data_IF_546205713979
#
_entry.id   IF_546205713979
#
_cell.length_a   1.000
_cell.length_b   1.000
_cell.length_c   1.000
_cell.angle_alpha   90.00
_cell.angle_beta   90.00
_cell.angle_gamma   90.00
#
_symmetry.space_group_name_H-M   'P 1'
#
loop_
_entity.id
_entity.type
_entity.pdbx_description
1 polymer ?
#
# COMPACT_ATOMS: atom_id res chain seq x y z
N UNK A 1 -8.84 6.16 -25.11
CA UNK A 1 -9.75 5.44 -23.91
C UNK A 1 -10.78 5.34 -25.02
N UNK A 2 -11.43 4.39 -24.95
CA UNK A 2 -12.65 3.88 -25.83
C UNK A 2 -13.53 2.57 -24.79
N UNK A 3 -14.43 2.94 -23.72
CA UNK A 3 -15.10 1.98 -22.96
C UNK A 3 -16.39 1.73 -23.90
N UNK A 4 -16.57 0.35 -23.21
CA UNK A 4 -18.19 0.14 -23.90
C UNK A 4 -19.05 0.20 -22.89
N UNK A 5 -20.09 1.49 -22.60
CA UNK A 5 -20.98 1.86 -21.76
C UNK A 5 -21.97 1.22 -22.00
N UNK A 6 -22.46 0.92 -23.29
CA UNK A 6 -23.45 0.12 -23.82
C UNK A 6 -23.69 -1.47 -23.17
N UNK A 7 -22.31 -1.93 -22.93
CA UNK A 7 -22.36 -3.75 -22.62
C UNK A 7 -23.00 -3.40 -21.37
N UNK A 8 -22.97 -2.50 -20.59
CA UNK A 8 -23.20 -2.59 -19.36
C UNK A 8 -24.07 -1.26 -18.32
N UNK A 9 -25.48 -1.42 -19.62
CA UNK A 9 -26.37 -0.38 -20.05
C UNK A 9 -26.09 0.88 -19.67
N UNK A 10 -25.30 1.39 -20.13
CA UNK A 10 -24.73 3.24 -19.92
C UNK A 10 -23.63 3.47 -18.39
N UNK A 11 -23.32 1.95 -17.70
CA UNK A 11 -22.79 2.12 -16.70
C UNK A 11 -21.68 1.08 -17.14
N UNK A 12 -20.20 1.35 -16.53
CA UNK A 12 -19.22 0.18 -16.55
C UNK A 12 -18.59 0.62 -15.07
N UNK A 13 -18.12 -1.01 -14.68
CA UNK A 13 -17.52 -0.99 -13.11
C UNK A 13 -16.14 -0.57 -12.85
N UNK A 14 -15.62 0.39 -11.67
CA UNK A 14 -14.50 1.36 -11.61
C UNK A 14 -13.97 0.58 -10.12
N UNK A 15 -13.11 -0.25 -10.36
CA UNK A 15 -12.05 -0.40 -9.35
C UNK A 15 -11.08 0.92 -8.89
N UNK A 16 -11.70 1.19 -7.56
CA UNK A 16 -10.43 2.31 -7.79
C UNK A 16 -9.35 1.23 -6.18
N UNK A 17 -7.83 1.53 -6.56
CA UNK A 17 -6.76 1.13 -5.98
C UNK A 17 -6.10 2.20 -5.14
N UNK A 18 -5.49 1.87 -4.23
CA UNK A 18 -4.53 2.87 -3.89
C UNK A 18 -3.25 3.14 -4.28
N UNK A 19 -2.78 4.18 -4.64
CA UNK A 19 -1.51 4.34 -5.80
C UNK A 19 -0.53 3.86 -5.23
N UNK A 20 -0.15 3.93 -4.13
CA UNK A 20 1.14 3.40 -3.10
C UNK A 20 0.99 2.01 -2.78
N UNK A 21 -0.10 1.36 -2.39
CA UNK A 21 -0.13 0.55 -1.40
C UNK A 21 -0.62 -0.68 -2.22
N UNK A 22 -1.62 -0.63 -4.03
CA UNK A 22 -2.11 -1.33 -4.49
C UNK A 22 -3.57 -1.88 -4.06
N UNK A 23 -3.53 -1.93 -2.54
CA UNK A 23 -5.02 -1.75 -1.58
C UNK A 23 -6.23 -1.61 -3.30
N UNK A 24 -6.78 -2.67 -2.98
CA UNK A 24 -8.78 -2.34 -4.12
C UNK A 24 -9.41 -1.30 -2.44
N UNK A 25 -9.38 0.00 -2.54
CA UNK A 25 -10.14 0.91 -1.77
C UNK A 25 -11.40 -0.02 -2.22
N UNK A 26 -12.44 0.49 -3.09
CA UNK A 26 -13.51 0.12 -3.38
C UNK A 26 -14.39 -0.22 -4.76
N UNK A 27 -15.15 -0.53 -5.52
CA UNK A 27 -15.82 -0.90 -6.47
C UNK A 27 -16.88 0.33 -6.46
N UNK A 28 -16.84 1.00 -7.38
CA UNK A 28 -18.40 1.61 -7.84
C UNK A 28 -18.71 1.38 -9.07
N UNK A 29 -19.65 2.35 -10.10
CA UNK A 29 -19.99 3.08 -11.49
C UNK A 29 -20.00 4.05 -11.80
N UNK A 30 -19.53 4.19 -13.24
CA UNK A 30 -19.32 5.55 -13.45
C UNK A 30 -20.19 5.05 -14.75
N UNK A 31 -20.86 6.18 -15.32
CA UNK A 31 -21.71 6.36 -16.86
C UNK A 31 -20.89 7.60 -17.45
N UNK A 32 -20.92 7.98 -18.57
CA UNK A 32 -19.86 8.51 -19.58
C UNK A 32 -19.51 10.05 -18.99
N UNK A 33 -20.61 10.67 -18.11
CA UNK A 33 -20.24 12.13 -17.47
C UNK A 33 -19.33 11.65 -16.01
N UNK A 34 -19.83 10.89 -15.31
CA UNK A 34 -18.69 10.97 -14.59
C UNK A 34 -17.53 10.66 -14.50
N UNK A 35 -17.19 9.65 -15.49
CA UNK A 35 -16.02 9.88 -16.18
C UNK A 35 -14.95 10.97 -16.65
N UNK A 36 -16.05 11.69 -17.26
CA UNK A 36 -15.27 13.23 -17.96
C UNK A 36 -15.28 13.87 -16.32
N UNK A 37 -15.81 13.98 -15.57
CA UNK A 37 -16.12 15.04 -14.41
C UNK A 37 -14.98 14.53 -14.14
N UNK A 38 -14.73 12.74 -13.74
CA UNK A 38 -13.14 12.60 -12.69
C UNK A 38 -12.26 12.71 -13.63
N UNK A 39 -12.10 13.21 -14.81
CA UNK A 39 -10.97 13.23 -15.92
C UNK A 39 -10.66 14.84 -15.30
N UNK A 40 -11.74 15.71 -15.46
CA UNK A 40 -11.63 17.08 -15.42
C UNK A 40 -11.15 17.69 -13.75
N UNK A 41 -11.69 16.89 -13.19
CA UNK A 41 -11.64 17.68 -11.82
C UNK A 41 -10.66 16.90 -10.75
N UNK A 42 -9.85 15.87 -11.66
CA UNK A 42 -8.80 15.00 -11.03
C UNK A 42 -9.38 14.30 -9.62
N UNK A 43 -10.75 14.67 -9.38
CA UNK A 43 -10.81 13.86 -7.86
C UNK A 43 -11.90 12.82 -8.33
N UNK A 44 -12.18 11.65 -7.88
CA UNK A 44 -13.20 10.30 -8.83
C UNK A 44 -14.90 10.97 -7.83
N UNK A 45 -15.46 11.09 -9.40
CA UNK A 45 -17.16 10.93 -9.36
C UNK A 45 -17.55 9.36 -9.52
N UNK A 46 -18.49 9.20 -9.26
CA UNK A 46 -19.45 8.25 -9.27
C UNK A 46 -21.12 8.34 -9.97
N UNK A 47 -21.71 7.31 -10.85
CA UNK A 47 -22.89 7.40 -10.89
C UNK A 47 -23.42 6.64 -9.57
N UNK A 48 -24.74 7.07 -8.95
CA UNK A 48 -25.29 6.22 -7.65
C UNK A 48 -26.43 5.85 -8.57
N UNK A 49 -26.52 4.45 -8.83
CA UNK A 49 -27.52 3.76 -9.25
C UNK A 49 -28.86 3.87 -8.62
N UNK A 50 -28.52 3.84 -7.01
CA UNK A 50 -29.76 4.21 -6.66
C UNK A 50 -30.94 5.61 -6.76
N UNK A 51 -29.64 6.35 -6.38
CA UNK A 51 -30.22 8.25 -6.79
C UNK A 51 -30.13 8.88 -7.96
N UNK A 52 -30.07 7.59 -8.72
CA UNK A 52 -30.03 7.93 -10.51
C UNK A 52 -28.91 9.38 -10.46
N UNK A 53 -28.21 9.87 -10.04
CA UNK A 53 -27.18 11.01 -10.07
C UNK A 53 -26.12 10.91 -10.18
N UNK A 54 -24.62 11.97 -10.58
CA UNK A 54 -23.74 11.64 -9.98
C UNK A 54 -23.39 12.41 -8.86
N UNK A 55 -22.47 11.41 -8.60
CA UNK A 55 -21.89 12.33 -6.76
C UNK A 55 -20.03 12.10 -6.64
N UNK A 56 -19.76 13.09 -5.96
CA UNK A 56 -18.19 13.19 -5.89
C UNK A 56 -18.01 12.66 -5.06
N UNK A 57 -16.91 11.47 -5.06
CA UNK A 57 -16.42 10.65 -3.32
C UNK A 57 -15.71 11.50 -2.33
N UNK A 58 -16.43 11.97 -1.11
CA UNK A 58 -15.77 12.86 -0.11
C UNK A 58 -16.50 13.94 -0.24
N UNK A 59 -18.15 14.30 -1.08
CA UNK A 59 -18.56 15.54 -1.23
C UNK A 59 -18.85 16.00 0.24
N UNK A 60 -19.38 14.67 1.33
CA UNK A 60 -19.95 14.96 2.52
C UNK A 60 -18.60 14.53 3.72
N UNK A 61 -18.19 14.00 3.36
CA UNK A 61 -16.92 13.17 4.41
C UNK A 61 -15.62 14.15 4.05
N UNK A 62 -15.36 14.60 3.02
CA UNK A 62 -13.90 14.61 3.17
C UNK A 62 -12.86 14.41 2.53
N UNK A 63 -13.15 12.76 2.89
CA UNK A 63 -12.29 11.66 2.43
C UNK A 63 -12.48 11.51 0.89
N UNK A 64 -12.01 12.25 -0.22
CA UNK A 64 -11.83 12.63 -1.12
C UNK A 64 -10.96 11.10 -1.68
N UNK A 65 -10.85 11.04 -3.42
CA UNK A 65 -10.27 9.92 -3.88
C UNK A 65 -9.77 10.84 -4.82
N UNK A 66 -8.64 11.16 -4.41
CA UNK A 66 -7.58 11.54 -6.13
C UNK A 66 -6.94 10.83 -6.74
N UNK A 67 -6.96 11.30 -8.29
CA UNK A 67 -6.61 10.86 -9.21
C UNK A 67 -5.65 10.20 -9.82
N UNK A 68 -4.39 9.24 -9.75
CA UNK A 68 -3.38 9.36 -9.81
C UNK A 68 -3.00 8.63 -11.10
N UNK A 69 -3.85 7.54 -11.96
CA UNK A 69 -3.92 7.36 -13.10
C UNK A 69 -5.55 6.33 -13.80
N UNK A 70 -5.37 6.41 -14.66
CA UNK A 70 -7.05 5.89 -15.26
C UNK A 70 -6.91 4.56 -16.36
N UNK A 71 -7.04 3.37 -15.94
CA UNK A 71 -6.60 2.42 -17.08
C UNK A 71 -8.06 1.59 -17.49
N UNK A 72 -8.52 1.49 -18.66
CA UNK A 72 -9.25 0.69 -19.57
C UNK A 72 -8.59 -1.10 -19.49
N UNK A 73 -9.59 -1.90 -19.02
CA UNK A 73 -9.42 -3.11 -19.39
C UNK A 73 -9.13 -3.57 -20.60
N UNK A 74 -9.46 -4.77 -20.86
CA UNK A 74 -8.35 -5.58 -22.30
C UNK A 74 -9.64 -5.79 -22.96
N UNK A 75 -11.21 -6.04 -22.62
CA UNK A 75 -12.42 -5.93 -23.42
C UNK A 75 -13.19 -4.60 -23.21
N UNK A 76 -12.35 -3.59 -22.69
CA UNK A 76 -12.93 -1.79 -22.60
C UNK A 76 -14.16 -1.71 -21.53
N UNK A 77 -14.88 -2.67 -20.96
CA UNK A 77 -15.93 -2.61 -20.30
C UNK A 77 -15.86 -2.58 -18.54
N UNK A 78 -14.27 -2.56 -18.32
CA UNK A 78 -14.09 -1.79 -16.70
C UNK A 78 -13.22 -0.41 -16.54
N UNK A 79 -13.37 -0.10 -15.71
CA UNK A 79 -12.11 0.57 -14.99
C UNK A 79 -11.32 0.59 -14.15
N UNK A 80 -9.58 1.03 -13.59
CA UNK A 80 -8.88 0.40 -13.13
C UNK A 80 -8.25 2.12 -12.66
N UNK A 81 -9.03 2.62 -11.20
CA UNK A 81 -8.04 3.94 -11.11
C UNK A 81 -7.45 3.91 -9.54
N UNK A 82 -5.71 4.13 -10.20
CA UNK A 82 -5.45 4.38 -8.79
C UNK A 82 -5.48 5.64 -8.64
N UNK A 83 -6.03 5.71 -7.62
CA UNK A 83 -5.70 6.91 -6.57
C UNK A 83 -5.58 7.39 -5.19
N UNK A 84 -5.22 8.35 -4.94
CA UNK A 84 -4.87 8.80 -3.43
C UNK A 84 -5.19 9.05 -2.33
N UNK A 85 -6.45 8.74 -1.35
CA UNK A 85 -7.29 9.14 -0.55
C UNK A 85 -6.84 9.66 0.10
N UNK A 86 -7.35 10.54 0.57
CA UNK A 86 -7.63 12.39 1.09
C UNK A 86 -7.60 10.77 3.29
N UNK A 87 -8.51 10.17 3.13
CA UNK A 87 -8.66 9.67 4.31
C UNK A 87 -9.28 8.34 4.61
N UNK A 88 -10.29 7.73 5.37
CA UNK A 88 -10.65 6.66 5.00
C UNK A 88 -11.92 6.58 4.20
N UNK A 89 -11.69 5.45 3.07
CA UNK A 89 -12.56 5.11 2.02
C UNK A 89 -14.08 5.00 2.31
N UNK A 90 -14.00 4.23 3.19
CA UNK A 90 -15.50 3.28 3.66
C UNK A 90 -16.10 4.59 4.42
N UNK A 91 -17.52 4.04 4.39
CA UNK A 91 -18.43 4.61 5.44
C UNK A 91 -18.71 4.68 7.04
N UNK A 92 -18.05 2.99 6.94
CA UNK A 92 -18.29 2.80 8.08
C UNK A 92 -17.07 2.72 9.19
N UNK A 93 -15.96 3.70 8.47
CA UNK A 93 -14.75 4.19 8.94
C UNK A 93 -13.51 3.34 8.98
N UNK A 94 -13.64 1.95 8.30
CA UNK A 94 -12.30 1.60 7.66
C UNK A 94 -12.33 2.17 6.42
N UNK A 95 -10.50 1.88 6.06
CA UNK A 95 -9.56 2.15 4.61
C UNK A 95 -9.98 1.70 3.41
N UNK A 96 -10.31 0.50 3.63
CA UNK A 96 -11.34 0.29 2.03
C UNK A 96 -12.27 -0.41 2.43
N UNK A 97 -13.38 -0.29 1.42
CA UNK A 97 -14.81 -0.63 2.04
C UNK A 97 -14.54 -2.76 1.98
N UNK A 98 -13.79 -3.08 1.93
CA UNK A 98 -13.16 -4.94 1.21
C UNK A 98 -12.46 -5.19 3.02
N UNK A 99 -11.59 -4.54 3.19
CA UNK A 99 -10.75 -4.98 4.53
C UNK A 99 -10.72 -3.33 5.56
N UNK A 100 -10.47 -3.97 7.06
CA UNK A 100 -9.60 -2.92 8.01
C UNK A 100 -8.38 -3.22 7.74
N UNK A 101 -7.53 -1.40 7.14
CA UNK A 101 -6.35 -0.91 7.27
C UNK A 101 -5.17 -2.19 7.41
N UNK A 102 -4.61 -2.82 6.35
CA UNK A 102 -3.20 -3.01 6.02
C UNK A 102 -2.62 -3.63 4.07
N UNK A 103 -2.26 -3.28 4.02
CA UNK A 103 -2.29 -3.61 1.99
C UNK A 103 -1.04 -3.01 1.07
N UNK A 104 -0.04 -2.63 2.22
CA UNK A 104 1.20 -2.14 2.03
C UNK A 104 2.30 -3.13 1.40
N UNK A 105 1.70 -5.05 1.64
CA UNK A 105 2.32 -5.90 1.75
C UNK A 105 3.23 -6.32 2.80
N UNK A 106 3.41 -7.85 3.03
CA UNK A 106 3.74 -8.28 4.05
C UNK A 106 4.85 -7.76 4.93
N UNK A 107 5.91 -6.68 4.09
CA UNK A 107 6.73 -6.05 5.04
C UNK A 107 6.33 -5.51 5.66
N UNK A 108 5.49 -4.66 5.60
CA UNK A 108 4.81 -3.30 6.38
C UNK A 108 3.87 -4.10 7.29
N UNK A 109 3.32 -5.14 7.13
CA UNK A 109 2.94 -6.07 8.28
C UNK A 109 3.61 -6.59 9.06
N UNK A 110 5.01 -6.86 8.65
CA UNK A 110 6.04 -7.18 9.89
C UNK A 110 6.81 -5.88 10.73
N UNK A 111 6.85 -5.02 9.26
CA UNK A 111 7.24 -3.87 10.49
C UNK A 111 6.45 -3.36 11.60
N UNK A 112 4.93 -3.28 11.24
CA UNK A 112 3.84 -3.31 12.29
C UNK A 112 4.00 -4.58 13.25
N UNK A 113 4.08 -5.46 12.99
CA UNK A 113 3.91 -7.04 14.01
C UNK A 113 5.45 -6.39 14.82
N UNK A 114 6.51 -6.32 14.46
CA UNK A 114 7.86 -5.89 14.81
C UNK A 114 7.79 -4.07 15.76
N UNK A 115 6.81 -3.10 15.60
CA UNK A 115 6.57 -2.10 16.83
C UNK A 115 5.70 -2.67 17.57
N UNK A 116 4.67 -3.39 17.22
CA UNK A 116 3.38 -3.79 18.67
C UNK A 116 4.58 -4.83 19.75
N UNK A 117 5.01 -5.60 18.92
CA UNK A 117 6.27 -6.46 20.02
C UNK A 117 6.80 -5.88 20.70
N UNK A 118 7.73 -4.52 20.05
CA UNK A 118 8.39 -3.50 21.03
C UNK A 118 7.32 -2.87 21.95
N UNK A 119 6.68 -2.02 21.56
CA UNK A 119 5.99 -1.41 22.21
C UNK A 119 5.24 -1.45 23.50
N UNK A 120 4.38 -3.12 23.07
CA UNK A 120 3.57 -4.08 23.95
C UNK A 120 4.76 -4.80 24.88
N UNK A 121 5.85 -4.44 24.76
CA UNK A 121 6.78 -5.25 25.61
C UNK A 121 6.49 -6.91 25.66
N UNK A 122 6.24 -7.21 24.53
CA UNK A 122 5.87 -8.97 24.58
C UNK A 122 6.70 -9.54 24.64
N UNK A 123 7.05 -10.29 26.19
CA UNK A 123 7.49 -11.29 26.53
C UNK A 123 8.14 -12.27 26.23
N UNK A 124 9.07 -13.15 25.82
CA UNK A 124 9.84 -14.38 24.61
C UNK A 124 9.48 -13.74 23.41
N UNK A 125 9.64 -12.83 22.97
CA UNK A 125 9.82 -12.20 21.81
C UNK A 125 10.90 -12.20 21.46
N UNK A 126 11.19 -12.43 20.35
CA UNK A 126 12.88 -12.50 19.68
C UNK A 126 12.94 -11.20 19.35
N UNK A 127 12.52 -10.58 19.08
CA UNK A 127 12.23 -9.15 18.80
C UNK A 127 12.30 -7.90 19.93
N UNK A 128 11.28 -8.52 20.73
CA UNK A 128 11.88 -7.66 21.85
C UNK A 128 12.87 -7.60 22.83
N UNK A 129 13.17 -9.31 22.72
CA UNK A 129 14.66 -9.53 23.85
C UNK A 129 15.39 -8.41 23.15
N UNK A 130 15.81 -8.99 21.84
CA UNK A 130 16.99 -8.31 20.50
C UNK A 130 16.76 -6.39 20.75
N UNK A 131 15.10 -5.72 20.93
CA UNK A 131 15.62 -4.30 21.17
C UNK A 131 15.88 -4.15 22.75
N UNK A 132 15.31 -4.69 23.80
CA UNK A 132 16.11 -4.73 25.17
C UNK A 132 17.65 -4.70 24.98
N UNK A 133 17.98 -5.23 24.32
CA UNK A 133 20.14 -5.70 23.93
C UNK A 133 20.59 -4.17 23.59
N UNK A 134 19.58 -3.42 23.18
CA UNK A 134 20.26 -1.94 22.63
C UNK A 134 20.35 -1.88 21.38
N UNK A 135 20.92 -0.51 21.12
CA UNK A 135 20.82 -0.18 19.36
C UNK A 135 22.30 -1.06 19.34
N UNK A 136 23.12 -1.14 20.03
CA UNK A 136 24.51 -1.33 19.50
C UNK A 136 24.65 -2.88 18.99
N UNK A 137 23.51 -4.17 19.73
CA UNK A 137 22.87 -5.37 19.28
C UNK A 137 22.52 -5.11 18.10
N UNK A 138 21.44 -4.59 18.37
CA UNK A 138 20.77 -4.69 17.08
C UNK A 138 21.58 -3.81 15.64
N UNK A 139 22.13 -3.35 15.67
CA UNK A 139 23.32 -2.52 14.49
C UNK A 139 24.00 -3.79 14.49
N UNK A 140 24.62 -4.44 15.28
CA UNK A 140 25.31 -5.58 15.21
C UNK A 140 24.52 -7.16 14.22
N UNK A 141 23.61 -7.54 14.43
CA UNK A 141 23.14 -8.10 13.56
C UNK A 141 22.91 -7.80 11.98
N UNK A 142 22.02 -6.57 12.44
CA UNK A 142 22.14 -5.64 10.90
C UNK A 142 23.47 -6.20 10.09
N UNK A 143 24.70 -6.08 10.47
CA UNK A 143 26.21 -6.36 10.43
C UNK A 143 26.59 -7.52 9.40
N UNK A 144 26.22 -8.21 10.97
CA UNK A 144 26.08 -10.12 10.45
C UNK A 144 25.50 -10.34 9.56
N UNK A 145 24.31 -10.20 9.45
CA UNK A 145 23.70 -10.73 8.45
C UNK A 145 23.80 -10.29 6.99
N UNK A 146 24.15 -8.91 7.02
CA UNK A 146 24.99 -8.33 5.77
C UNK A 146 26.21 -9.41 4.91
N UNK A 147 27.48 -9.47 6.25
CA UNK A 147 28.03 -10.30 5.80
C UNK A 147 27.56 -11.41 5.31
N UNK A 148 27.05 -11.98 5.82
CA UNK A 148 26.31 -13.49 5.52
C UNK A 148 25.86 -13.00 4.49
N UNK A 149 25.00 -12.81 3.88
CA UNK A 149 24.21 -12.36 2.52
C UNK A 149 25.72 -11.96 1.38
N UNK A 150 26.60 -11.48 1.44
CA UNK A 150 27.31 -11.60 0.83
C UNK A 150 28.29 -12.27 0.73
N UNK A 151 28.71 -13.34 1.73
CA UNK A 151 29.11 -14.82 2.01
C UNK A 151 28.59 -15.47 0.84
N UNK A 152 27.08 -15.68 1.08
CA UNK A 152 26.25 -16.58 0.63
C UNK A 152 26.05 -16.16 -1.04
N UNK A 153 26.19 -14.78 -1.48
CA UNK A 153 26.02 -14.70 -2.99
C UNK A 153 26.92 -15.26 -3.48
N UNK A 154 28.25 -15.36 -3.31
CA UNK A 154 29.49 -15.88 -3.97
C UNK A 154 29.34 -17.25 -4.37
N UNK A 155 28.26 -18.34 -3.35
CA UNK A 155 28.33 -19.51 -3.68
C UNK A 155 27.01 -19.74 -4.59
N UNK A 156 26.48 -21.14 -4.22
CA UNK A 156 25.72 -21.62 -5.56
C UNK A 156 24.22 -22.33 -4.63
N UNK A 157 24.44 -21.89 -3.77
CA UNK A 157 23.28 -22.04 -2.33
C UNK A 157 21.92 -20.88 -2.36
N UNK A 158 21.03 -21.28 -3.26
CA UNK A 158 20.01 -20.13 -3.44
C UNK A 158 19.06 -20.16 -2.10
N UNK A 159 19.25 -21.54 -1.31
CA UNK A 159 17.99 -20.99 0.07
C UNK A 159 19.32 -20.35 0.97
N UNK A 160 20.42 -20.56 1.33
CA UNK A 160 21.01 -20.05 2.19
C UNK A 160 20.79 -18.27 2.04
N UNK A 161 21.41 -18.35 0.70
CA UNK A 161 20.85 -16.77 0.01
C UNK A 161 19.61 -16.09 0.00
N UNK A 162 18.47 -16.94 0.35
CA UNK A 162 17.36 -16.19 0.72
C UNK A 162 17.46 -16.43 1.82
N UNK A 163 17.57 -16.75 2.75
CA UNK A 163 17.25 -16.74 4.27
C UNK A 163 18.20 -15.93 4.90
N UNK A 164 19.76 -15.48 4.55
CA UNK A 164 20.08 -14.33 5.14
C UNK A 164 19.51 -13.01 4.55
N UNK A 165 19.09 -12.96 3.25
CA UNK A 165 18.56 -11.71 2.53
C UNK A 165 16.89 -11.25 3.93
N UNK A 166 16.45 -12.34 4.08
CA UNK A 166 15.41 -12.00 4.74
C UNK A 166 15.70 -11.76 6.21
N UNK A 167 16.82 -12.32 6.60
CA UNK A 167 17.21 -12.13 8.27
C UNK A 167 17.51 -10.50 8.34
N UNK A 168 18.56 -10.32 6.92
CA UNK A 168 18.65 -9.02 7.28
C UNK A 168 17.56 -7.90 6.80
N UNK A 169 16.85 -8.13 6.17
CA UNK A 169 15.77 -7.38 5.85
C UNK A 169 14.76 -7.36 7.26
N UNK A 170 14.73 -8.60 8.26
CA UNK A 170 13.93 -8.43 9.24
C UNK A 170 14.80 -7.52 10.97
N UNK A 171 16.33 -7.74 10.45
CA UNK A 171 16.60 -6.84 11.45
C UNK A 171 16.93 -5.37 11.39
N UNK A 172 16.85 -4.86 9.74
CA UNK A 172 16.64 -3.91 9.47
C UNK A 172 15.42 -3.19 9.77
N UNK A 173 14.42 -3.98 9.93
CA UNK A 173 13.07 -3.19 10.40
C UNK A 173 13.08 -2.82 11.98
N UNK A 174 13.69 -3.91 12.32
CA UNK A 174 13.93 -3.55 14.01
C UNK A 174 15.05 -2.32 13.93
N UNK A 175 15.90 -2.40 13.33
CA UNK A 175 16.79 -1.14 13.95
C UNK A 175 16.02 0.50 13.27
N UNK A 176 15.37 -0.12 12.35
CA UNK A 176 14.82 1.64 11.99
C UNK A 176 13.34 2.09 12.80
N UNK A 177 13.02 0.75 13.67
CA UNK A 177 11.87 1.19 14.80
C UNK A 177 12.50 1.97 15.76
N UNK A 178 14.09 0.99 16.44
CA UNK A 178 14.31 1.96 17.29
C UNK A 178 15.47 2.90 16.98
N UNK A 179 15.29 3.80 15.54
CA UNK A 179 16.03 4.53 15.09
C UNK A 179 14.96 5.47 15.20
N UNK A 180 13.32 5.38 15.20
CA UNK A 180 12.24 6.07 14.89
C UNK A 180 11.98 6.43 14.19
N UNK A 181 12.67 5.30 12.58
CA UNK A 181 12.48 5.71 11.29
C UNK A 181 11.35 4.44 11.18
N UNK A 182 10.32 4.82 9.70
CA UNK A 182 10.37 3.46 9.27
C UNK A 182 10.41 3.20 7.29
N UNK A 183 10.10 2.19 7.10
CA UNK A 183 10.25 1.52 5.61
C UNK A 183 9.67 2.46 4.67
N UNK A 184 8.68 3.30 4.80
CA UNK A 184 8.14 4.08 4.01
C UNK A 184 8.84 5.17 3.62
N UNK A 185 9.62 5.96 5.23
CA UNK A 185 10.70 7.27 4.77
C UNK A 185 11.74 6.06 3.73
N UNK A 186 12.06 5.66 4.24
CA UNK A 186 13.32 4.63 2.91
C UNK A 186 12.82 4.74 1.76
N UNK A 187 11.89 4.25 1.27
CA UNK A 187 11.26 4.57 0.42
C UNK A 187 11.10 5.42 -0.56
N UNK A 188 10.76 6.54 0.39
CA UNK A 188 10.78 7.82 0.14
C UNK A 188 12.37 8.15 -0.50
N UNK A 189 13.18 7.79 0.15
CA UNK A 189 14.95 8.50 -0.11
C UNK A 189 14.94 7.59 -1.75
N UNK A 190 14.48 6.20 -1.36
CA UNK A 190 14.73 5.40 -2.86
C UNK A 190 14.02 5.80 -4.29
N UNK A 191 12.36 6.40 -3.99
CA UNK A 191 11.81 7.25 -4.75
C UNK A 191 12.54 8.35 -5.74
N UNK A 192 12.77 9.40 -4.46
CA UNK A 192 13.39 10.30 -4.71
C UNK A 192 15.12 10.60 -5.67
N UNK A 193 15.94 9.56 -5.44
CA UNK A 193 16.90 8.89 -6.11
C UNK A 193 16.85 8.77 -7.54
N UNK A 194 15.90 7.32 -7.68
CA UNK A 194 15.14 6.85 -8.97
C UNK A 194 14.71 7.90 -10.02
N UNK A 195 14.17 9.09 -10.18
CA UNK A 195 13.80 10.19 -10.60
C UNK A 195 14.73 11.35 -11.19
N UNK A 196 15.96 10.96 -10.68
CA UNK A 196 17.31 11.48 -11.17
C UNK A 196 17.94 10.65 -12.48
#
# INVERSE_FOLDING_TARGET
MKLDFEKGNGLVPVIIQDDRTQHVLMLGYMNEEALKLTQKDGRVHFFSRTKNRIWLKGETSENYLYVMSIKEDCDSDALLIQAKPAGNVCHTGSFSCFEEKNSKGFLYELEETISERIDQKVEKSYTYDLYQRGINKMAQKVGEEAVELVIEAKDDNAKLFKDEAADLLYHFLILLKAKSFSLSEIEEVLMERSRK
#
